data_IF_273132286747
#
_entry.id   IF_273132286747
#
_cell.length_a   1.000
_cell.length_b   1.000
_cell.length_c   1.000
_cell.angle_alpha   90.00
_cell.angle_beta   90.00
_cell.angle_gamma   90.00
#
_symmetry.space_group_name_H-M   'P 1'
#
loop_
_entity.id
_entity.type
_entity.pdbx_description
1 polymer ?
#
# COMPACT_ATOMS: atom_id res chain seq x y z
N UNK A 1 -13.75 -18.35 24.03
CA UNK A 1 -13.13 -18.12 22.35
C UNK A 1 -13.64 -17.30 21.62
N UNK A 2 -14.37 -16.44 21.89
CA UNK A 2 -15.01 -15.35 20.56
C UNK A 2 -14.09 -15.28 19.84
N UNK A 3 -13.07 -14.57 19.85
CA UNK A 3 -11.86 -14.03 19.17
C UNK A 3 -11.43 -14.96 18.28
N UNK A 4 -10.53 -15.95 19.01
CA UNK A 4 -9.71 -17.21 17.99
C UNK A 4 -10.78 -17.91 17.36
N UNK A 5 -12.15 -18.32 17.78
CA UNK A 5 -12.98 -18.75 16.79
C UNK A 5 -13.46 -18.21 16.16
N UNK A 6 -13.82 -16.73 16.16
CA UNK A 6 -13.81 -15.97 14.90
C UNK A 6 -12.62 -15.73 13.95
N UNK A 7 -11.60 -15.63 14.39
CA UNK A 7 -10.27 -15.58 12.99
C UNK A 7 -10.06 -17.07 12.48
N UNK A 8 -10.64 -18.17 12.99
CA UNK A 8 -10.48 -19.58 12.66
C UNK A 8 -11.66 -19.64 11.10
N UNK A 9 -12.78 -18.78 11.86
CA UNK A 9 -13.95 -19.49 10.93
C UNK A 9 -13.51 -18.26 9.65
N UNK A 10 -13.00 -16.98 9.37
CA UNK A 10 -12.14 -16.21 8.63
C UNK A 10 -11.43 -17.07 8.07
N UNK A 11 -10.42 -17.77 8.73
CA UNK A 11 -9.50 -18.28 7.96
C UNK A 11 -10.05 -19.66 7.24
N UNK A 12 -11.06 -20.29 7.48
CA UNK A 12 -12.02 -20.83 6.42
C UNK A 12 -12.27 -20.92 4.90
N UNK A 13 -13.17 -19.23 5.36
CA UNK A 13 -13.28 -18.44 4.23
C UNK A 13 -12.74 -17.92 3.49
N UNK A 14 -11.93 -17.88 3.81
CA UNK A 14 -10.10 -17.23 3.01
C UNK A 14 -9.74 -18.57 2.49
N UNK A 15 -9.45 -19.58 2.83
CA UNK A 15 -8.96 -21.00 2.23
C UNK A 15 -9.66 -21.51 1.10
N UNK A 16 -11.23 -20.97 1.32
CA UNK A 16 -11.82 -21.11 0.39
C UNK A 16 -12.08 -20.21 -0.57
N UNK A 17 -12.40 -19.19 -0.23
CA UNK A 17 -11.82 -17.61 -1.56
C UNK A 17 -10.60 -18.24 -2.19
N UNK A 18 -9.40 -18.76 -1.79
CA UNK A 18 -8.47 -18.98 -2.26
C UNK A 18 -8.36 -20.15 -3.30
N UNK A 19 -9.15 -21.25 -3.23
CA UNK A 19 -9.57 -22.05 -3.73
C UNK A 19 -8.41 -22.84 -2.88
N UNK A 20 -7.88 -23.16 -1.99
CA UNK A 20 -7.06 -24.24 -0.91
C UNK A 20 -8.10 -24.79 -0.53
N UNK A 21 -7.31 -26.55 -0.72
CA UNK A 21 -7.61 -27.51 -0.09
C UNK A 21 -7.45 -27.67 1.20
N UNK A 22 -6.80 -27.06 2.08
CA UNK A 22 -6.36 -26.85 3.10
C UNK A 22 -6.29 -25.50 4.12
N UNK A 23 -7.07 -25.18 5.35
CA UNK A 23 -6.51 -24.17 6.04
C UNK A 23 -4.75 -24.27 6.59
N UNK A 24 -4.29 -23.42 5.85
CA UNK A 24 -2.76 -23.11 6.38
C UNK A 24 -2.37 -22.19 7.46
N UNK A 25 -1.32 -22.18 7.95
CA UNK A 25 -1.19 -21.41 8.94
C UNK A 25 -1.01 -19.79 8.33
N UNK A 26 -1.02 -19.32 7.06
CA UNK A 26 -1.32 -18.04 6.53
C UNK A 26 -2.71 -17.39 5.96
N UNK A 27 -3.93 -18.85 6.07
CA UNK A 27 -5.16 -18.30 6.15
C UNK A 27 -5.41 -18.09 7.66
N UNK A 28 -5.11 -18.46 8.71
CA UNK A 28 -5.69 -18.39 9.95
C UNK A 28 -4.49 -17.06 10.16
N UNK A 29 -3.27 -16.35 9.69
CA UNK A 29 -2.84 -15.29 10.09
C UNK A 29 -3.69 -14.35 9.38
N UNK A 30 -4.52 -14.70 8.11
CA UNK A 30 -5.45 -13.57 7.52
C UNK A 30 -6.45 -13.37 8.26
N UNK A 31 -7.07 -14.84 9.02
CA UNK A 31 -8.36 -14.29 9.96
C UNK A 31 -8.02 -13.58 11.24
N UNK A 32 -6.97 -13.96 11.71
CA UNK A 32 -6.27 -12.72 12.96
C UNK A 32 -6.13 -11.52 12.46
N UNK A 33 -5.75 -11.17 11.20
CA UNK A 33 -5.62 -9.99 10.77
C UNK A 33 -7.15 -9.23 10.40
N UNK A 34 -8.21 -10.06 10.09
CA UNK A 34 -9.56 -9.24 9.69
C UNK A 34 -10.58 -9.64 10.67
N UNK A 35 -10.58 -9.29 12.29
CA UNK A 35 -11.69 -9.13 12.81
C UNK A 35 -12.36 -7.24 12.47
N UNK A 36 -11.81 -6.30 12.17
CA UNK A 36 -12.11 -5.45 11.84
C UNK A 36 -13.47 -5.18 10.86
N UNK A 37 -13.21 -6.61 9.83
CA UNK A 37 -14.38 -6.72 8.64
C UNK A 37 -16.05 -6.85 10.15
N UNK A 38 -15.73 -7.76 10.80
CA UNK A 38 -16.87 -8.48 11.65
C UNK A 38 -17.17 -7.15 12.40
N UNK A 39 -16.43 -6.81 13.26
CA UNK A 39 -16.65 -5.53 14.47
C UNK A 39 -17.46 -3.74 14.07
N UNK A 40 -17.36 -4.12 12.55
CA UNK A 40 -18.09 -3.05 12.05
C UNK A 40 -17.40 -1.31 12.28
N UNK A 41 -18.13 -0.67 11.51
CA UNK A 41 -17.97 1.03 12.28
C UNK A 41 -18.92 1.22 13.52
N UNK A 42 -19.74 0.24 13.32
CA UNK A 42 -20.44 0.93 14.68
C UNK A 42 -20.01 0.58 15.90
N UNK A 43 -19.98 1.39 17.10
CA UNK A 43 -19.92 1.05 18.11
C UNK A 43 -20.73 -0.25 18.84
N UNK A 44 -19.95 -1.02 19.51
CA UNK A 44 -20.62 -2.32 19.94
C UNK A 44 -21.67 -1.84 20.94
N UNK A 45 -23.46 -2.17 20.40
CA UNK A 45 -24.31 -2.10 21.41
C UNK A 45 -24.02 -2.40 23.09
N UNK A 46 -24.26 -1.97 24.53
CA UNK A 46 -24.01 -2.34 25.58
C UNK A 46 -24.57 -3.83 26.02
N UNK A 47 -24.93 -4.69 25.14
CA UNK A 47 -25.77 -5.96 25.07
C UNK A 47 -24.49 -6.40 24.57
N UNK A 48 -23.09 -6.38 23.57
CA UNK A 48 -22.58 -7.36 23.36
C UNK A 48 -20.79 -7.49 23.38
N UNK A 49 -21.18 -7.76 25.24
CA UNK A 49 -20.02 -8.35 25.43
C UNK A 49 -19.04 -9.26 24.54
N UNK A 50 -19.40 -10.00 24.38
CA UNK A 50 -18.76 -10.97 23.18
C UNK A 50 -17.74 -10.39 22.11
N UNK A 51 -18.91 -9.26 22.01
CA UNK A 51 -17.61 -8.43 20.24
C UNK A 51 -16.96 -7.45 21.27
N UNK A 52 -17.21 -7.41 22.66
CA UNK A 52 -16.48 -6.23 22.93
C UNK A 52 -14.72 -6.65 23.55
N UNK A 53 -15.41 -8.06 23.72
CA UNK A 53 -14.19 -9.35 24.06
C UNK A 53 -13.08 -9.26 22.70
N UNK A 54 -13.77 -9.15 21.54
CA UNK A 54 -13.15 -9.25 20.19
C UNK A 54 -11.94 -8.55 20.45
N UNK A 55 -12.86 -7.12 20.15
CA UNK A 55 -12.07 -6.16 19.95
C UNK A 55 -10.73 -5.95 20.98
N UNK A 56 -10.89 -6.32 22.15
CA UNK A 56 -9.83 -5.85 22.81
C UNK A 56 -8.90 -7.18 22.24
N UNK A 57 -9.12 -8.49 22.13
CA UNK A 57 -8.12 -9.35 21.69
C UNK A 57 -7.28 -8.70 20.57
N UNK A 58 -8.29 -8.39 19.48
CA UNK A 58 -8.00 -7.55 18.27
C UNK A 58 -6.82 -6.83 18.43
N UNK A 59 -7.09 -5.53 19.50
CA UNK A 59 -6.47 -4.47 19.30
C UNK A 59 -5.20 -4.76 20.18
N UNK A 60 -4.84 -5.66 21.29
CA UNK A 60 -4.17 -6.39 21.67
C UNK A 60 -3.06 -6.76 20.64
N UNK A 61 -3.01 -7.70 19.41
CA UNK A 61 -2.74 -7.62 17.63
C UNK A 61 -1.95 -6.79 17.23
N UNK A 62 -3.40 -5.74 16.91
CA UNK A 62 -3.08 -4.70 16.07
C UNK A 62 -1.26 -3.35 16.92
N UNK A 63 -1.90 -3.67 18.43
CA UNK A 63 -0.60 -3.17 19.16
C UNK A 63 0.45 -3.69 19.09
N UNK A 64 0.67 -5.20 19.22
CA UNK A 64 1.67 -5.69 19.19
C UNK A 64 2.51 -5.50 17.75
N UNK A 65 2.11 -5.49 16.74
CA UNK A 65 2.54 -5.32 15.37
C UNK A 65 2.72 -3.92 15.28
N UNK A 66 1.98 -2.92 15.68
CA UNK A 66 2.37 -1.65 15.62
C UNK A 66 3.67 -1.14 16.61
N UNK A 67 3.84 -1.89 17.42
CA UNK A 67 5.11 -1.81 18.39
C UNK A 67 6.72 -2.35 17.38
N UNK A 68 6.23 -4.16 16.65
CA UNK A 68 7.06 -4.50 15.71
C UNK A 68 7.23 -3.42 14.25
N UNK A 69 6.66 -2.19 14.07
CA UNK A 69 6.44 -1.39 13.01
C UNK A 69 5.61 -2.14 11.39
N UNK A 70 4.88 -2.73 11.82
CA UNK A 70 3.76 -3.06 10.68
C UNK A 70 2.19 -2.68 11.04
N UNK A 71 1.64 -3.11 9.81
CA UNK A 71 0.31 -2.51 9.59
C UNK A 71 -0.14 -3.82 9.40
N UNK A 72 -1.34 -4.01 10.44
CA UNK A 72 -2.45 -5.15 9.92
C UNK A 72 -3.11 -5.42 8.78
N UNK A 73 -3.54 -3.99 8.26
CA UNK A 73 -4.34 -4.31 6.75
C UNK A 73 -3.48 -4.75 5.93
N UNK A 74 -1.79 -3.94 6.07
CA UNK A 74 -0.65 -3.84 4.80
C UNK A 74 -0.80 -5.88 5.09
N UNK A 75 0.26 -6.06 5.91
CA UNK A 75 0.48 -7.80 6.17
C UNK A 75 -0.48 -8.87 5.54
N UNK A 76 -2.10 -8.14 6.08
CA UNK A 76 -3.06 -9.24 5.37
C UNK A 76 -3.50 -9.13 4.04
N UNK A 77 -3.07 -8.06 3.56
CA UNK A 77 -3.31 -7.77 1.90
C UNK A 77 -1.79 -8.42 0.72
N UNK A 78 -0.51 -7.91 1.69
CA UNK A 78 0.60 -9.00 1.16
C UNK A 78 0.24 -10.86 1.35
N UNK A 79 -0.14 -10.92 2.55
CA UNK A 79 -0.57 -12.38 2.62
C UNK A 79 -1.25 -13.11 1.37
N UNK A 80 -2.21 -12.42 1.61
CA UNK A 80 -3.12 -12.47 0.50
C UNK A 80 -2.82 -12.40 -0.84
N UNK A 81 -1.48 -11.64 -1.82
CA UNK A 81 -1.16 -11.63 -2.85
C UNK A 81 0.03 -12.93 -2.96
N UNK A 82 0.94 -13.04 -1.70
CA UNK A 82 1.28 -14.11 -2.05
C UNK A 82 1.28 -15.20 -1.82
N UNK A 83 -0.04 -15.88 -1.61
CA UNK A 83 -0.69 -16.90 -1.42
C UNK A 83 -1.03 -17.47 -2.38
N UNK A 84 -0.55 -18.65 -3.41
CA UNK A 84 -0.93 -18.63 -4.01
C UNK A 84 -2.66 -19.54 -4.22
N UNK A 85 -2.82 -19.15 -5.62
CA UNK A 85 -4.33 -19.57 -6.13
C UNK A 85 -4.49 -21.11 -6.33
N UNK A 86 -4.96 -21.64 -5.10
CA UNK A 86 -5.30 -23.32 -5.50
C UNK A 86 -6.63 -23.43 -6.89
N UNK A 87 -6.78 -24.40 -6.68
CA UNK A 87 -8.07 -25.42 -7.89
C UNK A 87 -8.88 -25.80 -7.43
N UNK A 88 -8.98 -26.01 -5.99
CA UNK A 88 -10.01 -26.71 -5.51
C UNK A 88 -11.56 -26.37 -5.34
N UNK A 89 -12.46 -26.73 -5.15
CA UNK A 89 -13.91 -26.55 -5.43
C UNK A 89 -14.10 -25.31 -4.62
N UNK A 90 -14.32 -24.20 -4.82
CA UNK A 90 -15.17 -23.38 -4.27
C UNK A 90 -16.23 -23.34 -3.46
N UNK A 91 -17.23 -24.48 -3.73
CA UNK A 91 -18.39 -24.47 -3.08
C UNK A 91 -18.28 -25.81 -1.85
N UNK A 92 -17.23 -26.44 -1.76
CA UNK A 92 -16.67 -27.22 -0.82
C UNK A 92 -17.25 -26.43 0.98
N UNK A 93 -18.01 -27.09 1.39
CA UNK A 93 -18.94 -26.18 2.71
C UNK A 93 -18.11 -25.98 3.75
N UNK A 94 -16.82 -27.45 3.61
CA UNK A 94 -15.97 -27.03 5.02
C UNK A 94 -14.13 -27.41 4.16
N UNK A 95 -13.44 -26.53 4.96
CA UNK A 95 -11.45 -27.05 4.71
C UNK A 95 -11.72 -27.24 5.74
N UNK A 96 -10.74 -28.49 5.20
CA UNK A 96 -10.05 -28.92 7.05
C UNK A 96 -8.86 -28.21 7.19
N UNK A 97 -8.34 -28.28 8.18
CA UNK A 97 -7.00 -27.93 8.34
C UNK A 97 -5.73 -28.71 7.61
N UNK A 98 -4.15 -27.86 7.32
CA UNK A 98 -3.70 -28.42 7.23
C UNK A 98 -2.77 -28.88 8.66
N UNK A 99 -1.56 -30.12 8.29
CA UNK A 99 -0.54 -30.32 9.36
C UNK A 99 -0.34 -29.04 10.13
N UNK A 100 0.08 -28.17 9.34
CA UNK A 100 0.80 -26.90 9.79
C UNK A 100 -0.40 -26.45 10.62
N UNK A 101 -1.27 -25.76 9.82
CA UNK A 101 -2.53 -25.61 10.66
C UNK A 101 -2.70 -26.20 11.61
N UNK A 102 -3.06 -27.80 12.31
CA UNK A 102 -3.42 -28.13 13.58
C UNK A 102 -2.26 -28.13 14.44
N UNK A 103 -0.72 -27.77 13.84
CA UNK A 103 0.45 -28.05 14.70
C UNK A 103 0.17 -26.78 15.21
N UNK A 104 0.18 -25.38 14.63
CA UNK A 104 -0.23 -24.15 14.80
C UNK A 104 -1.29 -24.05 15.92
N UNK A 105 -2.51 -24.69 15.81
CA UNK A 105 -3.32 -24.70 17.24
C UNK A 105 -2.98 -25.50 18.29
N UNK A 106 -2.37 -26.68 18.40
CA UNK A 106 -1.57 -27.45 19.49
C UNK A 106 -0.66 -26.34 19.88
N UNK A 107 0.28 -25.76 19.34
CA UNK A 107 0.74 -24.67 20.19
C UNK A 107 0.28 -23.96 20.78
N UNK A 108 -1.11 -23.16 20.43
CA UNK A 108 -1.59 -22.10 21.30
C UNK A 108 -2.14 -23.08 22.57
N UNK A 109 -2.54 -23.72 21.81
CA UNK A 109 -3.62 -24.80 23.47
C UNK A 109 -2.37 -25.05 24.72
N UNK A 110 -1.29 -25.76 23.86
CA UNK A 110 0.01 -26.25 24.87
C UNK A 110 0.13 -24.61 25.50
N UNK A 111 0.75 -23.53 25.16
CA UNK A 111 0.95 -22.34 25.53
C UNK A 111 -0.27 -21.92 26.55
N UNK A 112 -1.48 -22.11 25.95
CA UNK A 112 -2.78 -21.97 27.38
C UNK A 112 -2.47 -22.63 28.44
N UNK A 113 -2.25 -23.52 28.40
CA UNK A 113 -1.76 -24.37 29.84
C UNK A 113 -3.26 -24.95 30.45
N UNK A 114 -4.05 -25.72 29.94
CA UNK A 114 -5.56 -25.55 29.83
C UNK A 114 -6.84 -24.74 30.23
N UNK A 115 -5.96 -23.59 29.84
CA UNK A 115 -6.88 -21.84 30.16
C UNK A 115 -7.81 -21.49 28.61
N UNK A 116 -8.37 -20.84 27.68
CA UNK A 116 -9.22 -20.92 27.10
C UNK A 116 -7.97 -19.91 26.35
N UNK A 117 -7.66 -20.86 25.05
CA UNK A 117 -6.70 -20.15 23.52
C UNK A 117 -7.71 -18.46 22.88
N UNK A 118 -6.85 -17.52 23.49
CA UNK A 118 -7.30 -16.41 23.12
C UNK A 118 -6.63 -16.04 21.95
N UNK A 119 -7.25 -15.26 20.78
CA UNK A 119 -6.53 -14.94 19.44
C UNK A 119 -5.56 -14.37 19.59
N UNK A 120 -4.79 -13.63 20.81
CA UNK A 120 -3.41 -13.33 20.76
C UNK A 120 -2.55 -14.52 21.45
N UNK A 121 -2.74 -15.28 21.86
CA UNK A 121 -2.04 -16.69 21.83
C UNK A 121 -2.25 -17.53 20.67
N UNK A 122 -3.39 -17.31 20.17
CA UNK A 122 -2.98 -18.14 18.55
C UNK A 122 -2.22 -17.39 17.27
N UNK A 123 -1.78 -15.90 18.18
CA UNK A 123 -1.09 -15.29 16.41
C UNK A 123 -0.01 -15.41 17.40
N UNK A 124 0.52 -16.02 18.88
CA UNK A 124 2.00 -15.60 19.15
C UNK A 124 2.55 -17.47 18.38
N UNK A 125 1.37 -18.44 18.65
CA UNK A 125 1.98 -19.41 18.22
C UNK A 125 1.86 -19.59 16.42
N UNK A 126 1.42 -18.97 15.48
CA UNK A 126 1.84 -18.49 14.43
C UNK A 126 3.00 -18.02 14.15
N UNK A 127 3.29 -16.97 14.96
CA UNK A 127 4.54 -16.07 14.84
C UNK A 127 5.95 -16.83 15.52
N UNK A 128 5.62 -18.11 15.81
CA UNK A 128 6.80 -19.23 16.60
C UNK A 128 7.14 -19.34 15.69
N UNK A 129 6.48 -20.24 14.46
CA UNK A 129 6.37 -21.19 13.15
C UNK A 129 5.84 -20.07 12.01
N UNK A 130 6.18 -19.07 11.47
CA UNK A 130 5.38 -18.33 10.55
C UNK A 130 5.18 -18.90 9.35
N UNK A 131 5.85 -19.71 8.79
CA UNK A 131 6.25 -20.01 7.60
C UNK A 131 6.87 -19.56 6.90
N UNK A 132 6.74 -19.65 5.36
CA UNK A 132 7.42 -19.11 4.49
C UNK A 132 7.12 -17.80 4.08
N UNK A 133 5.68 -17.76 3.49
CA UNK A 133 4.49 -16.73 2.83
C UNK A 133 4.80 -15.61 4.62
N UNK A 134 4.45 -16.17 5.70
CA UNK A 134 4.17 -14.86 6.48
C UNK A 134 5.63 -14.13 7.01
N UNK A 135 6.91 -15.19 6.72
CA UNK A 135 8.23 -15.05 6.80
C UNK A 135 8.51 -13.69 5.95
N UNK A 136 8.08 -13.99 4.67
CA UNK A 136 8.45 -13.06 3.86
C UNK A 136 7.79 -11.33 3.95
N UNK A 137 6.36 -12.02 3.64
CA UNK A 137 5.50 -11.15 4.13
C UNK A 137 5.97 -9.73 5.08
N UNK A 138 6.17 -10.61 6.45
CA UNK A 138 6.78 -9.68 7.56
C UNK A 138 8.22 -8.77 6.79
N UNK A 139 9.33 -9.31 6.41
CA UNK A 139 10.35 -8.73 5.85
C UNK A 139 10.27 -7.81 4.88
N UNK A 140 9.02 -7.94 3.86
CA UNK A 140 8.62 -6.90 3.33
C UNK A 140 8.05 -6.23 3.24
N UNK A 141 6.94 -6.02 4.27
CA UNK A 141 6.51 -5.00 5.13
C UNK A 141 7.12 -3.50 5.90
N UNK A 142 8.47 -4.33 6.25
CA UNK A 142 9.24 -3.80 6.99
C UNK A 142 9.78 -2.50 5.79
N UNK A 143 10.15 -3.17 4.74
CA UNK A 143 10.76 -2.16 3.59
C UNK A 143 9.87 -1.22 3.39
N UNK A 144 8.65 -1.81 3.30
CA UNK A 144 7.31 -0.61 2.52
C UNK A 144 7.05 0.76 4.04
N UNK A 145 7.65 0.13 5.15
CA UNK A 145 7.14 1.00 6.13
C UNK A 145 8.71 1.92 6.30
N UNK A 146 9.95 1.85 6.13
CA UNK A 146 11.11 2.27 5.98
C UNK A 146 10.57 3.39 4.92
N UNK A 147 10.03 2.95 3.80
CA UNK A 147 10.36 3.42 2.70
C UNK A 147 9.00 4.83 3.06
N UNK A 148 7.97 4.48 3.70
CA UNK A 148 6.96 5.26 4.20
C UNK A 148 7.27 6.35 5.06
N UNK A 149 8.22 6.49 6.37
CA UNK A 149 8.93 6.82 7.35
C UNK A 149 9.64 8.39 6.76
N UNK A 150 10.29 7.24 5.21
CA UNK A 150 11.10 8.40 4.62
C UNK A 150 10.22 9.36 3.79
N UNK A 151 9.33 9.12 3.29
CA UNK A 151 8.54 9.93 2.57
C UNK A 151 7.82 10.45 3.33
N UNK A 152 7.42 10.34 4.76
CA UNK A 152 6.68 10.99 5.48
C UNK A 152 7.96 12.45 6.53
N UNK A 153 8.53 11.93 6.56
CA UNK A 153 9.89 13.02 6.80
C UNK A 153 10.31 14.02 5.65
N UNK A 154 10.12 12.83 4.22
CA UNK A 154 10.30 14.35 3.10
C UNK A 154 9.42 15.27 2.55
N UNK A 155 8.20 14.59 3.02
CA UNK A 155 6.53 15.16 2.86
C UNK A 155 6.57 16.62 3.16
N UNK A 156 6.79 16.69 4.38
CA UNK A 156 6.77 17.92 5.21
C UNK A 156 7.53 19.05 4.99
N UNK A 157 9.11 18.31 4.64
CA UNK A 157 10.08 18.99 4.28
C UNK A 157 9.49 19.78 2.64
N UNK A 158 9.17 18.96 1.90
CA UNK A 158 8.72 19.37 0.73
C UNK A 158 7.24 20.20 0.40
N UNK A 159 6.65 19.96 1.43
CA UNK A 159 4.92 20.51 1.35
C UNK A 159 5.11 21.48 2.27
N UNK A 160 6.30 22.13 3.10
CA UNK A 160 6.38 22.80 3.81
C UNK A 160 7.41 23.97 2.84
N UNK A 161 8.19 23.34 2.17
CA UNK A 161 8.80 24.26 1.10
C UNK A 161 7.88 24.86 -0.04
N UNK A 162 7.16 23.85 -0.74
CA UNK A 162 5.90 24.82 -1.56
C UNK A 162 5.18 25.55 -0.84
N UNK A 163 4.15 25.60 0.34
CA UNK A 163 3.35 26.12 0.71
C UNK A 163 4.05 27.78 1.85
N UNK A 164 5.46 27.60 1.53
CA UNK A 164 5.94 29.03 2.17
C UNK A 164 6.70 29.99 1.30
N UNK A 165 6.89 29.80 0.35
CA UNK A 165 6.83 30.49 -0.98
C UNK A 165 8.46 31.06 -0.67
N UNK A 166 9.25 29.65 0.30
CA UNK A 166 10.25 30.07 0.61
C UNK A 166 11.18 29.48 -0.91
N UNK A 167 12.21 30.37 -1.31
CA UNK A 167 12.68 29.92 -2.26
C UNK A 167 13.90 27.64 -1.77
N UNK A 168 13.60 27.02 -2.18
CA UNK A 168 14.61 26.13 -2.02
C UNK A 168 15.60 26.27 -1.71
N UNK A 169 16.48 25.72 -0.65
CA UNK A 169 17.57 25.03 -0.19
C UNK A 169 17.55 24.78 -1.07
N UNK A 170 19.20 25.17 -2.08
CA UNK A 170 19.53 24.40 -3.06
C UNK A 170 19.70 22.60 -2.98
N UNK A 171 19.01 21.73 -3.39
CA UNK A 171 19.19 20.73 -3.10
C UNK A 171 20.05 20.46 -4.37
N UNK A 172 20.83 20.07 -4.51
CA UNK A 172 21.92 19.90 -5.34
C UNK A 172 21.07 18.52 -6.39
N UNK A 173 21.48 18.50 -7.34
CA UNK A 173 21.08 17.84 -8.65
C UNK A 173 21.19 16.28 -7.97
N UNK A 174 21.94 15.99 -7.03
CA UNK A 174 21.90 14.67 -6.49
C UNK A 174 21.08 14.09 -5.60
N UNK A 175 20.82 14.87 -4.34
CA UNK A 175 19.51 15.21 -3.99
C UNK A 175 18.26 14.84 -4.42
N UNK A 176 18.31 16.09 -5.56
CA UNK A 176 17.25 15.71 -6.55
C UNK A 176 17.12 13.77 -7.35
N UNK A 177 18.03 13.71 -7.75
CA UNK A 177 18.37 12.30 -8.50
C UNK A 177 17.86 11.42 -7.61
N UNK A 178 18.38 11.28 -6.21
CA UNK A 178 18.14 10.59 -5.64
C UNK A 178 16.70 10.79 -5.04
N UNK A 179 15.94 11.62 -5.02
CA UNK A 179 14.20 11.18 -4.66
C UNK A 179 13.94 10.60 -5.83
N UNK A 180 14.18 11.01 -7.08
CA UNK A 180 13.33 10.21 -8.59
C UNK A 180 13.90 8.58 -8.27
N UNK A 181 15.12 8.49 -7.80
CA UNK A 181 15.09 7.09 -7.79
C UNK A 181 14.92 6.16 -6.89
N UNK A 182 14.44 7.01 -5.48
CA UNK A 182 13.75 6.46 -4.66
C UNK A 182 12.23 6.20 -4.77
N UNK A 183 11.65 7.49 -5.56
CA UNK A 183 10.21 7.84 -6.16
C UNK A 183 10.09 6.68 -7.52
N UNK A 184 11.05 5.90 -8.11
CA UNK A 184 10.84 4.80 -9.54
C UNK A 184 10.61 3.70 -8.90
N UNK A 185 12.14 3.38 -8.03
CA UNK A 185 11.83 1.75 -7.26
C UNK A 185 10.10 1.85 -6.25
N UNK A 186 10.03 3.04 -5.71
CA UNK A 186 8.86 2.81 -4.90
C UNK A 186 7.23 2.37 -6.01
N UNK A 187 7.87 3.25 -7.24
CA UNK A 187 6.66 2.97 -8.38
C UNK A 187 6.70 1.31 -8.79
N UNK A 188 7.41 1.31 -9.40
CA UNK A 188 7.92 0.11 -9.74
C UNK A 188 7.72 -1.33 -8.64
N UNK A 189 7.95 -1.54 -7.36
CA UNK A 189 7.53 -2.42 -6.58
C UNK A 189 6.04 -2.29 -6.60
N UNK A 190 5.32 -1.21 -6.62
CA UNK A 190 4.03 -0.98 -6.72
C UNK A 190 2.87 -1.31 -7.57
N UNK A 191 3.94 -0.91 -9.08
CA UNK A 191 3.22 -1.07 -10.41
C UNK A 191 2.65 -2.42 -10.74
N UNK A 192 3.49 -3.75 -10.34
CA UNK A 192 3.09 -4.93 -10.34
C UNK A 192 2.07 -5.53 -9.29
N UNK A 193 1.53 -4.98 -8.59
CA UNK A 193 0.43 -4.87 -7.24
C UNK A 193 -0.99 -4.53 -7.05
N UNK A 194 -1.31 -3.64 -7.50
CA UNK A 194 -2.85 -2.85 -7.66
C UNK A 194 -3.09 -2.47 -8.68
N UNK A 195 -4.23 -2.55 -9.66
CA UNK A 195 -5.72 -2.17 -9.88
C UNK A 195 -6.17 -2.61 -9.07
N UNK A 196 -6.76 -1.42 -8.15
CA UNK A 196 -8.30 -1.51 -7.63
C UNK A 196 -8.23 -1.37 -6.32
N UNK A 197 -7.61 -0.43 -5.93
CA UNK A 197 -7.62 0.14 -4.30
C UNK A 197 -8.17 1.33 -3.93
N UNK A 198 -8.65 2.03 -3.43
CA UNK A 198 -9.20 3.67 -3.68
C UNK A 198 -8.04 4.34 -3.11
N UNK A 199 -7.00 3.25 -2.04
CA UNK A 199 -5.77 4.24 -1.34
C UNK A 199 -4.55 4.54 -2.67
N UNK A 200 -4.76 3.42 -3.47
CA UNK A 200 -3.79 3.37 -4.38
C UNK A 200 -3.76 4.88 -5.62
N UNK A 201 -5.28 4.98 -5.49
CA UNK A 201 -5.59 5.74 -6.21
C UNK A 201 -5.49 7.26 -5.77
N UNK A 202 -5.56 7.27 -4.31
CA UNK A 202 -5.35 9.13 -3.54
C UNK A 202 -3.78 8.64 -3.69
N UNK A 203 -2.86 7.81 -2.91
CA UNK A 203 -1.57 8.09 -3.33
C UNK A 203 -0.65 8.38 -4.91
N UNK A 204 -1.47 7.76 -5.70
CA UNK A 204 -0.94 8.15 -7.13
C UNK A 204 -1.36 9.45 -7.54
N UNK A 205 -2.53 9.73 -7.13
CA UNK A 205 -2.92 11.15 -7.03
C UNK A 205 -1.56 12.44 -6.56
N UNK A 206 -1.52 11.85 -5.07
CA UNK A 206 -0.44 12.64 -4.47
C UNK A 206 0.71 12.89 -5.42
N UNK A 207 1.24 11.53 -5.77
CA UNK A 207 2.38 11.31 -6.25
C UNK A 207 2.92 12.52 -7.42
N UNK A 208 1.46 12.21 -8.74
CA UNK A 208 1.19 13.12 -9.76
C UNK A 208 0.97 14.43 -9.77
N UNK A 209 0.86 14.85 -8.78
CA UNK A 209 0.84 16.22 -8.14
C UNK A 209 2.09 16.89 -7.69
N UNK A 210 2.80 16.09 -6.81
CA UNK A 210 4.35 16.19 -6.61
C UNK A 210 5.10 16.01 -7.78
N UNK A 211 5.02 15.69 -8.79
CA UNK A 211 5.96 15.33 -9.93
C UNK A 211 5.36 16.53 -10.92
N UNK A 212 4.08 16.59 -10.92
CA UNK A 212 3.32 17.80 -11.85
C UNK A 212 4.17 18.89 -11.39
N UNK A 213 4.26 19.20 -9.74
CA UNK A 213 4.76 20.26 -9.13
C UNK A 213 6.49 20.55 -9.39
N UNK A 214 6.84 19.92 -9.61
CA UNK A 214 8.36 19.53 -9.85
C UNK A 214 8.64 20.31 -11.27
N UNK A 215 7.87 19.53 -11.93
CA UNK A 215 8.29 19.42 -13.61
C UNK A 215 7.90 20.96 -13.82
N UNK A 216 6.68 21.86 -13.49
CA UNK A 216 6.66 23.43 -13.31
C UNK A 216 8.08 24.29 -13.11
N UNK A 217 8.63 23.95 -11.98
CA UNK A 217 9.84 24.41 -11.33
C UNK A 217 10.86 24.35 -12.28
N UNK A 218 10.89 23.14 -13.09
CA UNK A 218 11.68 22.91 -14.09
C UNK A 218 11.99 23.39 -15.05
N UNK A 219 10.79 23.69 -15.46
CA UNK A 219 10.49 24.34 -16.94
C UNK A 219 10.81 25.56 -16.37
N UNK A 220 10.32 26.42 -15.00
CA UNK A 220 10.50 27.67 -14.77
C UNK A 220 12.29 28.06 -15.15
N UNK A 221 12.96 26.96 -14.73
CA UNK A 221 14.31 27.47 -14.35
C UNK A 221 14.91 26.47 -15.88
N UNK A 222 14.39 26.10 -16.86
CA UNK A 222 14.68 25.48 -18.50
C UNK A 222 15.91 24.53 -17.79
N UNK A 223 15.35 23.62 -17.14
CA UNK A 223 15.99 22.55 -16.58
C UNK A 223 15.63 21.38 -17.39
N UNK A 224 15.92 21.35 -18.34
CA UNK A 224 15.84 19.95 -19.41
C UNK A 224 15.68 18.77 -18.56
N UNK A 225 17.11 18.02 -18.09
CA UNK A 225 17.22 17.11 -17.28
C UNK A 225 15.93 16.90 -16.53
N UNK A 226 15.82 17.64 -15.42
CA UNK A 226 14.65 17.83 -14.28
C UNK A 226 13.35 17.65 -14.45
N UNK A 227 13.01 18.13 -16.01
CA UNK A 227 11.65 18.11 -16.71
C UNK A 227 11.62 16.94 -17.02
N UNK A 228 12.77 16.01 -17.76
CA UNK A 228 12.20 15.11 -18.52
C UNK A 228 12.30 13.97 -17.22
N UNK A 229 12.84 13.82 -16.31
CA UNK A 229 12.74 12.95 -15.26
C UNK A 229 11.43 13.20 -14.78
N UNK A 230 10.78 14.67 -14.29
CA UNK A 230 9.57 14.59 -13.64
C UNK A 230 8.70 14.04 -14.46
N UNK A 231 8.55 14.24 -15.72
CA UNK A 231 7.88 13.98 -16.84
C UNK A 231 7.51 12.60 -16.49
N UNK A 232 8.63 11.47 -17.16
CA UNK A 232 8.92 10.33 -16.93
C UNK A 232 8.40 9.59 -15.88
N UNK A 233 8.00 10.08 -14.37
CA UNK A 233 7.51 9.98 -13.58
C UNK A 233 5.95 9.77 -12.96
N UNK A 234 5.70 10.88 -13.96
CA UNK A 234 4.14 11.76 -14.25
C UNK A 234 3.40 10.34 -15.39
N UNK A 235 3.62 9.97 -15.98
CA UNK A 235 3.30 8.99 -17.14
C UNK A 235 3.29 7.40 -16.33
N UNK A 236 1.79 7.52 -16.45
CA UNK A 236 1.19 5.83 -15.93
C UNK A 236 0.58 5.18 -16.79
N UNK A 237 0.66 3.57 -16.62
CA UNK A 237 0.30 2.65 -17.69
C UNK A 237 -0.99 2.99 -17.94
N UNK A 238 -1.94 3.64 -19.38
CA UNK A 238 -2.36 3.32 -20.14
C UNK A 238 -3.76 4.04 -20.10
N UNK A 239 -3.71 5.43 -20.90
CA UNK A 239 -4.98 5.83 -21.61
C UNK A 239 -4.41 7.16 -22.42
N UNK A 240 -5.41 7.65 -23.40
CA UNK A 240 -4.92 8.52 -24.44
C UNK A 240 -3.72 9.57 -23.84
N UNK A 241 -3.93 10.09 -22.90
CA UNK A 241 -2.99 11.05 -21.98
C UNK A 241 -1.26 10.49 -22.29
N UNK A 242 -1.00 9.15 -22.51
CA UNK A 242 0.34 8.73 -22.54
C UNK A 242 0.89 9.00 -23.80
N UNK A 243 0.17 9.31 -25.45
CA UNK A 243 0.46 9.30 -26.25
C UNK A 243 0.81 10.69 -26.13
N UNK A 244 0.43 11.45 -25.46
CA UNK A 244 0.77 12.79 -25.22
C UNK A 244 1.88 13.18 -24.42
N UNK A 245 2.13 12.47 -23.44
CA UNK A 245 3.63 12.70 -22.68
C UNK A 245 4.91 12.36 -23.12
N UNK A 246 4.33 11.40 -23.77
CA UNK A 246 5.33 10.54 -24.53
C UNK A 246 5.89 11.12 -25.76
N UNK A 247 5.19 12.15 -26.70
CA UNK A 247 4.89 13.05 -27.69
C UNK A 247 5.78 14.10 -27.14
N UNK A 248 5.88 14.29 -25.97
CA UNK A 248 6.73 15.89 -25.19
C UNK A 248 7.48 15.20 -24.85
N UNK A 249 7.87 14.00 -24.16
CA UNK A 249 9.16 13.58 -23.67
C UNK A 249 10.47 13.19 -24.90
N UNK A 250 9.88 12.91 -26.17
CA UNK A 250 10.38 12.47 -27.13
C UNK A 250 10.74 14.00 -27.95
N UNK A 251 10.35 14.93 -28.04
CA UNK A 251 10.45 16.13 -28.43
C UNK A 251 11.49 16.93 -27.39
N UNK A 252 11.54 16.99 -26.24
CA UNK A 252 12.49 17.40 -25.53
C UNK A 252 13.83 16.48 -25.56
N UNK A 253 13.62 15.35 -25.52
CA UNK A 253 14.79 14.42 -25.99
C UNK A 253 15.92 14.92 -27.21
N UNK A 254 15.04 15.08 -28.47
CA UNK A 254 15.43 15.59 -29.43
C UNK A 254 16.21 16.88 -29.50
N UNK A 255 15.62 17.80 -29.27
CA UNK A 255 15.65 19.15 -28.54
C UNK A 255 16.90 19.48 -28.16
N UNK A 256 17.39 18.54 -26.97
CA UNK A 256 18.51 18.55 -25.87
C UNK A 256 19.56 17.97 -26.80
N UNK A 257 19.61 17.26 -27.77
CA UNK A 257 20.01 16.38 -28.56
C UNK A 257 20.77 17.26 -29.67
N UNK A 258 19.94 18.50 -30.22
CA UNK A 258 20.37 19.19 -30.95
C UNK A 258 21.47 20.54 -30.48
N UNK A 259 21.20 20.88 -28.84
CA UNK A 259 21.24 21.99 -28.21
C UNK A 259 19.91 22.87 -28.26
N UNK A 260 19.23 22.68 -28.42
CA UNK A 260 17.89 23.95 -28.97
C UNK A 260 17.02 24.14 -27.66
N UNK A 261 16.85 25.52 -27.48
CA UNK A 261 15.62 25.46 -26.04
C UNK A 261 13.98 25.40 -26.57
N UNK A 262 13.78 25.05 -25.86
CA UNK A 262 12.21 24.53 -25.85
C UNK A 262 11.58 25.44 -26.49
N UNK A 263 10.54 25.04 -28.01
CA UNK A 263 10.08 26.16 -28.42
C UNK A 263 8.54 26.30 -27.43
N UNK A 264 7.88 27.53 -28.00
CA UNK A 264 7.02 28.09 -26.81
C UNK A 264 5.95 27.56 -27.14
N UNK A 265 5.28 26.52 -28.13
CA UNK A 265 4.21 25.77 -28.28
C UNK A 265 4.34 24.68 -27.68
N UNK A 266 5.62 23.75 -27.28
CA UNK A 266 5.66 23.02 -26.85
C UNK A 266 5.84 22.99 -25.33
N UNK A 267 6.30 24.23 -24.57
CA UNK A 267 5.95 24.91 -23.23
C UNK A 267 4.63 25.24 -23.18
N UNK A 268 3.65 25.61 -23.55
CA UNK A 268 2.24 25.75 -23.47
C UNK A 268 1.40 24.63 -23.36
N UNK A 269 2.15 23.29 -24.56
CA UNK A 269 1.31 22.33 -24.81
C UNK A 269 1.54 21.43 -23.00
N UNK A 270 3.10 21.68 -22.79
CA UNK A 270 3.17 21.14 -21.35
C UNK A 270 2.72 21.79 -19.96
N UNK A 271 2.42 22.83 -20.51
CA UNK A 271 1.49 23.71 -18.98
C UNK A 271 0.10 23.61 -19.07
N UNK A 272 -0.82 23.01 -20.29
CA UNK A 272 -2.33 22.44 -20.10
C UNK A 272 -1.77 21.36 -19.68
N UNK A 273 -0.83 20.41 -20.23
CA UNK A 273 -1.00 19.02 -19.51
C UNK A 273 -0.72 19.30 -17.82
N UNK A 274 -0.30 19.63 -17.52
CA UNK A 274 -0.35 20.00 -16.23
C UNK A 274 -1.13 20.53 -15.38
N UNK A 275 -1.49 21.32 -16.05
CA UNK A 275 -2.98 22.40 -15.69
C UNK A 275 -4.10 21.08 -15.44
N UNK A 276 -4.19 20.44 -16.26
CA UNK A 276 -5.43 19.07 -16.30
C UNK A 276 -4.97 17.93 -15.63
N UNK A 277 -3.72 17.68 -15.65
CA UNK A 277 -3.14 16.81 -14.28
C UNK A 277 -3.61 17.48 -12.41
N UNK A 278 -3.71 18.67 -12.78
CA UNK A 278 -3.88 19.41 -11.52
C UNK A 278 -5.70 19.88 -11.09
N UNK A 279 -6.10 19.79 -12.41
CA UNK A 279 -7.86 20.36 -12.25
C UNK A 279 -8.79 19.00 -11.93
N UNK A 280 -8.41 18.02 -12.43
CA UNK A 280 -9.11 16.42 -12.22
C UNK A 280 -9.10 16.28 -10.46
N UNK A 281 -8.20 16.87 -9.47
CA UNK A 281 -8.41 16.91 -8.08
C UNK A 281 -10.00 17.51 -7.66
N UNK A 282 -9.87 19.06 -8.28
CA UNK A 282 -10.77 19.95 -8.07
C UNK A 282 -12.30 19.03 -8.43
N UNK A 283 -12.20 18.48 -8.76
CA UNK A 283 -13.92 17.94 -9.63
C UNK A 283 -14.31 16.99 -8.83
N UNK A 284 -13.46 15.78 -8.24
CA UNK A 284 -13.45 14.78 -7.63
C UNK A 284 -13.42 15.02 -5.93
N UNK A 285 -13.15 16.26 -5.69
CA UNK A 285 -13.48 16.41 -4.06
C UNK A 285 -14.26 17.20 -3.99
N UNK A 286 -15.47 17.84 -4.92
CA UNK A 286 -16.62 17.96 -5.05
C UNK A 286 -17.80 16.87 -5.10
N UNK A 287 -17.48 16.13 -5.58
CA UNK A 287 -18.49 14.88 -6.00
C UNK A 287 -18.38 14.45 -4.31
N UNK A 288 -16.82 14.04 -3.61
CA UNK A 288 -17.19 13.35 -2.11
C UNK A 288 -17.88 14.18 -1.19
N UNK A 289 -18.22 15.37 -1.09
CA UNK A 289 -18.64 15.91 -0.48
C UNK A 289 -20.17 16.58 -0.37
N UNK A 290 -20.77 15.51 -1.53
CA UNK A 290 -22.00 15.98 -2.19
C UNK A 290 -22.67 13.92 -1.37
#
# INVERSE_FOLDING_TARGET
>A
MPAAFLALKIAEVEARNAGSEYIEPEHIFIGLLSPEKVLGKKSPSANDRKMERVAEEWEAIVTLLGIAGHNATVLRRLTRAAHPRGKSDRDRRRVPLSQAGIECILRAIHAAGGRTVTAAGLFSAVMVQPGTIIHDVLAEARKCIAADRRTDVLLPSVTSLIAGGRPMPSLNSDDIRNLFDEIGRYRNTHKQWMQGSDEYSAIRLAINRNVAALAVSFLEKEDSEGLISALMLAVPSSTEEELSCAEIITAIGELRNEGKTLPDDLKSRINELLKKLLKDDRGRKKEREK
#
